data_IF_326634996882
#
_entry.id   IF_326634996882
#
_cell.length_a   1.000
_cell.length_b   1.000
_cell.length_c   1.000
_cell.angle_alpha   90.00
_cell.angle_beta   90.00
_cell.angle_gamma   90.00
#
_symmetry.space_group_name_H-M   'P 1'
#
loop_
_entity.id
_entity.type
_entity.pdbx_description
1 polymer ?
#
# COMPACT_ATOMS: atom_id res chain seq x y z
N UNK A 1 16.92 -6.48 -2.42
CA UNK A 1 18.23 -6.94 -1.72
C UNK A 1 17.17 -6.25 -0.10
N UNK A 2 17.59 -7.39 0.40
CA UNK A 2 17.70 -7.85 2.10
C UNK A 2 18.46 -6.79 2.87
N UNK A 3 17.68 -5.76 3.65
CA UNK A 3 18.52 -4.96 4.07
C UNK A 3 18.02 -5.01 5.57
N UNK A 4 19.32 -5.10 6.96
CA UNK A 4 18.74 -4.82 8.16
C UNK A 4 18.87 -3.32 8.22
N UNK A 5 17.88 -2.82 9.10
CA UNK A 5 17.45 -1.00 8.82
C UNK A 5 16.58 -0.80 8.96
N UNK A 6 16.61 0.79 9.07
CA UNK A 6 15.71 1.94 8.91
C UNK A 6 15.63 2.64 7.70
N UNK A 7 14.41 1.65 6.56
CA UNK A 7 14.65 2.46 5.24
C UNK A 7 13.51 3.38 5.02
N UNK A 8 14.00 4.11 4.34
CA UNK A 8 12.83 5.41 3.94
C UNK A 8 12.69 5.34 2.30
N UNK A 9 11.72 5.59 1.47
CA UNK A 9 11.41 5.29 0.35
C UNK A 9 10.44 6.62 0.14
N UNK A 10 10.88 7.55 -1.37
CA UNK A 10 10.23 8.08 -1.68
C UNK A 10 10.06 7.96 -3.26
N UNK A 11 8.74 8.21 -3.51
CA UNK A 11 8.62 7.68 -4.90
C UNK A 11 7.27 9.31 -5.49
N UNK A 12 7.82 9.92 -6.49
CA UNK A 12 6.68 11.24 -7.16
C UNK A 12 6.36 10.49 -8.52
N UNK A 13 5.54 10.05 -8.90
CA UNK A 13 5.24 9.95 -10.50
C UNK A 13 4.30 10.47 -10.95
N UNK A 14 4.13 11.23 -12.21
CA UNK A 14 3.29 11.79 -12.63
C UNK A 14 3.21 11.82 -13.82
N UNK A 15 2.09 11.99 -15.12
CA UNK A 15 1.66 11.72 -16.18
C UNK A 15 2.84 10.79 -16.89
N UNK A 16 3.01 9.21 -16.32
CA UNK A 16 3.89 8.72 -16.60
C UNK A 16 3.15 7.15 -16.76
N UNK A 17 3.74 6.17 -17.56
CA UNK A 17 3.37 4.46 -16.96
C UNK A 17 4.66 4.39 -16.47
N UNK A 18 4.55 3.78 -15.08
CA UNK A 18 5.57 2.52 -14.17
C UNK A 18 5.81 1.59 -14.53
N UNK A 19 6.81 1.47 -14.70
CA UNK A 19 7.33 -0.11 -14.84
C UNK A 19 7.16 -0.99 -13.83
N UNK A 20 7.20 -2.46 -13.59
CA UNK A 20 7.07 -3.10 -12.31
C UNK A 20 8.54 -2.97 -11.48
N UNK A 21 8.26 -2.21 -10.23
CA UNK A 21 9.55 -2.67 -9.49
C UNK A 21 9.09 -4.04 -8.11
N UNK A 22 10.39 -4.70 -8.23
CA UNK A 22 9.97 -6.22 -7.13
C UNK A 22 9.98 -5.04 -5.63
N UNK A 23 9.26 -5.48 -4.88
CA UNK A 23 8.92 -4.93 -3.84
C UNK A 23 9.68 -5.48 -2.79
N UNK A 24 10.24 -4.53 -1.87
CA UNK A 24 11.18 -4.68 -0.92
C UNK A 24 11.11 -5.60 0.11
N UNK A 25 12.13 -6.20 0.18
CA UNK A 25 12.18 -7.47 1.23
C UNK A 25 13.27 -7.45 2.56
N UNK A 26 12.38 -6.81 3.91
CA UNK A 26 13.44 -6.10 5.07
C UNK A 26 13.20 -6.21 6.00
N UNK A 27 14.45 -6.57 6.68
CA UNK A 27 14.08 -6.63 8.60
C UNK A 27 14.26 -5.47 8.99
N UNK A 28 13.12 -5.09 9.89
CA UNK A 28 13.69 -3.57 10.61
C UNK A 28 12.62 -2.52 10.19
N UNK A 29 12.67 -1.25 10.11
CA UNK A 29 11.63 -0.54 9.97
C UNK A 29 11.71 0.21 8.39
N UNK A 30 10.73 -0.08 7.94
CA UNK A 30 10.39 0.16 6.37
C UNK A 30 10.06 1.37 6.55
N UNK A 31 9.38 2.37 5.72
CA UNK A 31 8.38 3.26 5.37
C UNK A 31 8.53 3.97 3.96
N UNK A 32 7.63 3.89 3.41
CA UNK A 32 7.23 4.49 1.87
C UNK A 32 6.04 5.58 1.97
N UNK A 33 6.63 6.93 1.04
CA UNK A 33 5.81 7.49 0.74
C UNK A 33 5.96 7.57 -0.82
N UNK A 34 4.36 7.40 -1.13
CA UNK A 34 4.03 7.80 -2.68
C UNK A 34 3.14 8.62 -3.13
N UNK A 35 3.39 9.73 -4.23
CA UNK A 35 2.54 10.77 -4.83
C UNK A 35 2.42 10.63 -6.24
N UNK A 36 1.64 9.84 -6.74
CA UNK A 36 0.99 9.51 -8.05
C UNK A 36 -0.20 10.61 -8.45
N UNK A 37 -0.28 11.16 -9.73
CA UNK A 37 -0.45 12.21 -10.31
C UNK A 37 -1.18 11.92 -12.19
N UNK A 38 -1.87 11.74 -12.22
CA UNK A 38 -2.50 11.09 -13.67
C UNK A 38 -1.36 9.84 -13.88
N UNK A 39 -1.72 8.92 -13.18
CA UNK A 39 -0.35 7.68 -13.46
C UNK A 39 -1.09 5.99 -13.70
N UNK A 40 -1.19 5.55 -14.60
CA UNK A 40 -1.13 3.97 -14.75
C UNK A 40 -0.59 2.82 -14.58
N UNK A 41 -0.84 2.75 -13.38
CA UNK A 41 -0.13 1.44 -12.60
C UNK A 41 0.03 -0.17 -13.17
N UNK A 42 1.24 -0.70 -12.97
CA UNK A 42 0.96 -1.95 -13.61
C UNK A 42 0.81 -2.79 -12.42
N UNK A 43 0.65 -4.14 -12.27
CA UNK A 43 0.47 -5.00 -11.56
C UNK A 43 2.05 -5.13 -10.51
N UNK A 44 2.21 -5.11 -9.46
CA UNK A 44 3.37 -5.38 -8.98
C UNK A 44 3.26 -5.87 -7.81
N UNK A 45 4.40 -6.47 -7.13
CA UNK A 45 4.45 -7.44 -6.22
C UNK A 45 4.65 -6.98 -4.63
N UNK A 46 3.87 -7.21 -3.74
CA UNK A 46 3.78 -6.52 -1.75
C UNK A 46 5.48 -6.70 -1.96
N UNK A 47 5.51 -6.15 -0.71
CA UNK A 47 6.43 -6.30 0.40
C UNK A 47 6.67 -6.95 0.91
N UNK A 48 7.72 -7.53 1.09
CA UNK A 48 7.75 -8.44 2.45
C UNK A 48 8.74 -7.85 3.27
N UNK A 49 8.32 -7.91 4.68
CA UNK A 49 8.66 -7.38 6.22
C UNK A 49 8.81 -8.63 6.74
N UNK A 50 9.91 -8.41 7.95
CA UNK A 50 9.57 -8.55 8.99
C UNK A 50 10.27 -7.76 10.02
N UNK A 51 9.48 -6.90 10.59
CA UNK A 51 9.32 -5.69 11.46
C UNK A 51 8.63 -4.73 11.15
N UNK A 52 8.63 -3.62 11.45
CA UNK A 52 7.48 -2.30 11.02
C UNK A 52 7.51 -1.78 9.37
N UNK A 53 6.54 -1.80 9.07
CA UNK A 53 6.42 -1.71 7.55
C UNK A 53 5.25 -0.16 7.85
N UNK A 54 5.44 0.75 7.17
CA UNK A 54 4.57 1.91 7.21
C UNK A 54 4.73 2.42 5.65
N UNK A 55 2.91 2.85 4.80
CA UNK A 55 2.99 3.17 3.52
C UNK A 55 2.45 4.35 3.97
N UNK A 56 2.88 5.51 3.12
CA UNK A 56 1.64 6.73 2.76
C UNK A 56 1.86 7.13 1.44
N UNK A 57 0.34 7.34 1.23
CA UNK A 57 -0.22 7.04 -0.62
C UNK A 57 -0.96 8.29 -0.58
N UNK A 58 -0.99 9.49 -1.51
CA UNK A 58 -1.12 10.27 -2.33
C UNK A 58 -1.28 9.89 -4.01
N UNK A 59 -3.02 9.86 -4.14
CA UNK A 59 -3.28 9.18 -5.77
C UNK A 59 -3.80 10.48 -5.87
N UNK A 60 -3.83 10.90 -7.44
CA UNK A 60 -4.86 12.15 -7.52
C UNK A 60 -4.63 11.61 -9.59
N UNK A 61 -6.78 10.92 -9.69
CA UNK A 61 -6.34 10.20 -10.97
C UNK A 61 -5.60 9.12 -11.31
N UNK A 62 -5.77 8.33 -10.63
CA UNK A 62 -5.03 7.02 -10.72
C UNK A 62 -5.60 5.60 -10.93
N UNK A 63 -5.25 5.28 -12.26
CA UNK A 63 -5.79 3.50 -11.85
C UNK A 63 -4.91 2.50 -11.93
N UNK A 64 -5.29 1.64 -10.76
CA UNK A 64 -4.61 0.65 -9.91
C UNK A 64 -5.48 -0.55 -10.24
N UNK A 65 -3.91 -1.27 -10.93
CA UNK A 65 -4.65 -2.93 -11.24
C UNK A 65 -4.24 -3.90 -9.52
N UNK A 66 -4.69 -4.76 -9.70
CA UNK A 66 -4.72 -6.25 -8.63
C UNK A 66 -3.53 -5.83 -7.84
N UNK A 67 -3.37 -5.38 -6.90
CA UNK A 67 -2.27 -5.69 -5.73
C UNK A 67 -2.11 -6.82 -5.12
N UNK A 68 -1.27 -7.84 -5.30
CA UNK A 68 -1.03 -8.37 -4.10
C UNK A 68 -0.67 -7.80 -2.64
N UNK A 69 -1.57 -8.17 -1.85
CA UNK A 69 -1.71 -7.39 -1.05
C UNK A 69 0.05 -7.51 -0.14
N UNK A 70 0.58 -6.68 0.85
CA UNK A 70 1.74 -7.16 1.91
C UNK A 70 1.74 -8.12 2.35
N UNK A 71 3.18 -8.87 2.66
CA UNK A 71 2.97 -9.65 3.53
C UNK A 71 4.28 -9.56 4.54
N UNK A 72 4.13 -9.11 5.90
CA UNK A 72 4.49 -8.35 6.97
C UNK A 72 4.44 -9.39 8.40
N UNK A 73 5.19 -9.69 8.64
CA UNK A 73 5.37 -10.05 10.24
C UNK A 73 6.01 -9.10 11.27
N UNK A 74 5.02 -8.47 12.01
CA UNK A 74 4.88 -7.46 13.17
C UNK A 74 4.14 -6.29 12.93
N UNK A 75 4.67 -5.19 12.39
CA UNK A 75 3.44 -3.92 12.82
C UNK A 75 3.28 -3.46 11.23
N UNK A 76 2.36 -3.43 10.41
CA UNK A 76 2.21 -3.30 9.08
C UNK A 76 0.72 -1.60 9.15
N UNK A 77 1.05 -0.77 8.88
CA UNK A 77 0.41 0.84 8.75
C UNK A 77 0.38 1.39 7.42
N UNK A 78 -0.93 1.88 7.24
CA UNK A 78 -1.38 2.51 5.58
C UNK A 78 -2.27 3.60 6.22
N UNK A 79 -1.51 4.63 5.18
CA UNK A 79 -1.94 5.71 5.26
C UNK A 79 -2.48 6.23 3.77
N UNK A 80 -3.47 6.71 3.00
CA UNK A 80 -4.04 6.78 2.04
C UNK A 80 -4.96 7.53 1.78
N UNK A 81 -4.88 8.50 0.74
CA UNK A 81 -5.52 9.73 0.49
C UNK A 81 -5.97 9.39 -1.09
N UNK A 82 -6.88 8.97 -1.62
CA UNK A 82 -7.53 8.74 -2.78
C UNK A 82 -8.52 9.47 -3.53
N UNK A 83 -8.01 10.20 -4.26
CA UNK A 83 -9.30 11.28 -5.73
C UNK A 83 -9.04 10.87 -7.23
N UNK A 84 -10.54 10.37 -7.42
CA UNK A 84 -10.72 10.45 -8.42
C UNK A 84 -10.05 8.97 -9.00
N UNK A 85 -9.66 7.73 -8.06
CA UNK A 85 -9.44 6.55 -8.22
C UNK A 85 -9.88 4.87 -8.90
N UNK A 86 -9.78 4.67 -9.75
CA UNK A 86 -10.12 3.71 -10.06
C UNK A 86 -9.12 2.16 -9.40
N UNK A 87 -9.80 1.24 -8.71
CA UNK A 87 -9.19 0.29 -7.83
C UNK A 87 -9.44 -1.01 -8.18
N UNK A 88 -9.07 -1.87 -9.15
CA UNK A 88 -9.44 -3.61 -8.94
C UNK A 88 -8.87 -4.28 -7.99
N UNK A 89 -9.85 -5.62 -8.07
CA UNK A 89 -9.90 -6.26 -6.94
C UNK A 89 -8.92 -6.54 -6.74
N UNK A 90 -7.99 -7.13 -5.36
CA UNK A 90 -7.46 -7.42 -4.68
C UNK A 90 -6.94 -7.92 -3.82
N UNK A 91 -5.85 -9.02 -3.37
CA UNK A 91 -5.96 -9.67 -1.97
C UNK A 91 -5.51 -9.10 -0.94
N UNK A 92 -6.80 -9.04 0.43
CA UNK A 92 -6.30 -8.06 1.46
C UNK A 92 -5.00 -9.00 1.72
N UNK A 93 -3.77 -7.64 2.44
CA UNK A 93 -2.57 -7.86 3.32
C UNK A 93 -2.50 -9.48 4.15
N UNK A 94 -1.21 -9.89 4.03
CA UNK A 94 -1.21 -10.92 4.80
C UNK A 94 0.00 -10.35 5.94
N UNK A 95 -0.29 -10.21 7.31
CA UNK A 95 0.19 -10.14 8.57
C UNK A 95 0.22 -10.68 9.36
N UNK A 96 1.31 -10.97 9.97
CA UNK A 96 1.50 -12.09 11.70
C UNK A 96 1.53 -10.82 12.19
N UNK A 97 0.55 -9.83 13.21
CA UNK A 97 0.71 -9.08 14.01
C UNK A 97 -0.19 -7.96 13.80
N UNK A 98 0.00 -6.86 13.93
CA UNK A 98 -1.12 -5.41 13.77
C UNK A 98 -0.78 -4.89 12.86
N UNK A 99 -1.86 -5.32 11.81
CA UNK A 99 -2.41 -3.97 10.91
C UNK A 99 -3.38 -3.19 11.33
N UNK A 100 -3.17 -2.09 10.49
CA UNK A 100 -3.53 -0.51 10.59
C UNK A 100 -3.68 0.21 9.34
N UNK A 101 -5.00 0.76 9.16
CA UNK A 101 -5.46 1.41 8.05
C UNK A 101 -6.07 2.59 8.35
N UNK A 102 -5.90 3.36 7.48
CA UNK A 102 -6.87 5.02 7.56
C UNK A 102 -6.85 5.20 6.12
N UNK A 103 -7.84 5.25 5.51
CA UNK A 103 -8.21 6.00 4.28
C UNK A 103 -9.07 7.46 4.33
N UNK A 104 -8.89 7.84 3.14
CA UNK A 104 -9.76 9.08 2.85
C UNK A 104 -10.03 9.23 1.47
N UNK A 105 -10.66 9.12 1.24
CA UNK A 105 -11.61 8.69 -0.63
C UNK A 105 -12.46 9.83 -0.65
N UNK A 106 -11.93 10.53 -2.28
CA UNK A 106 -12.67 11.63 -2.62
C UNK A 106 -13.52 10.57 -4.16
N UNK A 107 -14.24 10.87 -4.76
CA UNK A 107 -14.80 10.02 -5.61
C UNK A 107 -14.11 8.37 -6.02
N UNK A 108 -13.68 8.02 -5.43
CA UNK A 108 -13.17 6.51 -5.71
C UNK A 108 -14.50 5.66 -6.25
N UNK A 109 -13.67 4.62 -7.38
CA UNK A 109 -14.22 3.24 -7.29
C UNK A 109 -13.38 2.07 -6.91
N UNK A 110 -14.13 1.66 -5.73
CA UNK A 110 -12.84 0.84 -5.57
C UNK A 110 -14.53 -0.81 -4.75
N UNK A 111 -13.40 -2.29 -4.83
CA UNK A 111 -14.55 -3.30 -4.55
C UNK A 111 -14.20 -2.63 -2.95
N UNK A 112 -14.90 -3.70 -2.30
CA UNK A 112 -15.11 -3.44 -0.87
C UNK A 112 -13.70 -4.13 -0.43
N UNK A 113 -13.00 -3.43 0.67
CA UNK A 113 -11.79 -3.83 1.36
C UNK A 113 -11.77 -5.28 1.20
N UNK A 114 -10.43 -5.87 0.91
CA UNK A 114 -10.62 -7.61 0.65
C UNK A 114 -9.84 -7.82 2.48
N UNK A 115 -11.08 -8.76 2.63
CA UNK A 115 -10.60 -9.12 4.34
C UNK A 115 -8.95 -9.56 4.27
N UNK A 116 -8.21 -8.99 5.11
CA UNK A 116 -6.90 -8.89 5.77
C UNK A 116 -6.64 -10.12 6.76
N UNK A 117 -6.09 -11.16 5.92
CA UNK A 117 -5.57 -11.82 6.82
C UNK A 117 -4.64 -11.60 7.42
N UNK A 118 -5.11 -11.53 8.56
CA UNK A 118 -4.54 -11.19 10.19
C UNK A 118 -4.13 -11.95 11.28
N UNK A 119 -2.64 -12.23 11.57
CA UNK A 119 -2.58 -13.51 12.35
C UNK A 119 -2.52 -12.47 13.80
N UNK A 120 -3.68 -11.52 14.40
CA UNK A 120 -3.28 -10.72 15.21
C UNK A 120 -4.34 -9.54 14.99
N UNK A 121 -3.74 -8.14 15.12
CA UNK A 121 -4.73 -7.05 15.43
C UNK A 121 -5.37 -6.44 14.09
N UNK A 122 -6.30 -6.07 13.94
CA UNK A 122 -6.97 -5.62 12.52
C UNK A 122 -7.39 -3.92 13.52
N UNK A 123 -7.28 -3.08 12.62
CA UNK A 123 -7.97 -1.85 12.66
C UNK A 123 -8.09 -0.86 11.64
N UNK A 124 -9.14 -0.65 10.85
CA UNK A 124 -9.52 0.20 9.64
C UNK A 124 -10.32 2.03 10.40
N UNK A 125 -10.16 2.75 9.78
CA UNK A 125 -10.62 3.40 9.63
C UNK A 125 -10.70 4.25 8.28
N UNK A 126 -12.21 4.59 7.66
CA UNK A 126 -12.20 5.18 6.56
C UNK A 126 -13.08 5.77 6.31
N UNK A 127 -12.35 7.23 5.90
CA UNK A 127 -13.61 8.87 5.59
C UNK A 127 -13.55 8.52 4.12
N UNK A 128 -14.95 8.81 3.81
CA UNK A 128 -15.63 8.94 2.37
C UNK A 128 -16.11 10.46 2.13
N UNK A 129 -16.00 10.86 1.26
CA UNK A 129 -16.32 12.07 0.32
C UNK A 129 -17.45 12.06 -0.36
#
# INVERSE_FOLDING_TARGET
>A
PSTNGKFVVYTVDGNVDILPYPGPSTNGKFVVYTVDENVDKPPYPGPSTNGKFVVYTVDENVDKPPYPGPSTNGKFVVYTVDGNVDILPYPGPSTNGKFVVYTVDENVDKPPYPGSRTNGKLKVLAIMF
#
